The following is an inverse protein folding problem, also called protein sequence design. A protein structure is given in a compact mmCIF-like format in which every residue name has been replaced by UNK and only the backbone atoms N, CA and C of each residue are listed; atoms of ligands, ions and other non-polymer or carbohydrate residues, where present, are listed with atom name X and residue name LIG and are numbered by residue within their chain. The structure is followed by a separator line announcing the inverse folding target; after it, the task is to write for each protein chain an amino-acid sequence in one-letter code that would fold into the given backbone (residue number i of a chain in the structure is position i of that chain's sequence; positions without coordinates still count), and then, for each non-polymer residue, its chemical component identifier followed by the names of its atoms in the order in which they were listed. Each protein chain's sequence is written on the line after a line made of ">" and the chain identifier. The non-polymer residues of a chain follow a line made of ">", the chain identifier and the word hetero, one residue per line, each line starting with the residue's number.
data_IF_208261381523
#
_entry.id   IF_208261381523
#
_cell.length_a   1.000
_cell.length_b   1.000
_cell.length_c   1.000
_cell.angle_alpha   90.00
_cell.angle_beta   90.00
_cell.angle_gamma   90.00
#
_symmetry.space_group_name_H-M   'P 1'
#
loop_
_entity.id
_entity.type
_entity.pdbx_description
1 polymer ?
#
# COMPACT_ATOMS: atom_id res chain seq x y z
N UNK A 1 6.97 -19.51 22.70
CA UNK A 1 5.92 -17.99 22.16
C UNK A 1 6.53 -17.62 21.08
N UNK A 2 6.38 -17.63 19.90
CA UNK A 2 6.62 -17.14 18.84
C UNK A 2 6.59 -15.69 18.13
N UNK A 3 6.23 -14.20 19.54
CA UNK A 3 6.41 -13.19 19.02
C UNK A 3 7.23 -12.64 18.95
N UNK A 4 8.21 -12.82 18.56
CA UNK A 4 9.43 -11.97 18.25
C UNK A 4 10.58 -12.36 17.05
N UNK A 5 9.47 -12.91 15.78
CA UNK A 5 9.94 -12.52 14.74
C UNK A 5 10.20 -11.49 14.08
N UNK A 6 11.36 -11.05 13.27
CA UNK A 6 11.69 -9.81 12.49
C UNK A 6 10.58 -9.71 11.52
N UNK A 7 10.46 -8.11 11.76
CA UNK A 7 9.00 -7.73 10.63
C UNK A 7 9.37 -7.98 9.50
N UNK A 8 8.61 -8.37 8.33
CA UNK A 8 9.30 -8.62 7.09
C UNK A 8 9.72 -7.59 5.92
N UNK A 9 9.03 -5.87 6.65
CA UNK A 9 9.16 -5.19 5.96
C UNK A 9 10.87 -4.35 5.68
N UNK A 10 11.56 -5.78 6.78
CA UNK A 10 12.72 -4.80 6.70
C UNK A 10 13.14 -3.66 7.55
N UNK A 11 12.63 -3.66 8.68
CA UNK A 11 12.90 -2.55 9.72
C UNK A 11 13.59 -3.44 10.51
N UNK A 12 14.00 -2.32 11.67
CA UNK A 12 14.95 -2.89 12.83
C UNK A 12 14.13 -3.38 13.82
N UNK A 13 12.72 -3.61 13.73
CA UNK A 13 11.67 -3.98 14.69
C UNK A 13 11.45 -4.99 14.64
N UNK A 14 10.66 -5.53 15.85
CA UNK A 14 9.69 -7.08 15.53
C UNK A 14 8.43 -6.73 15.01
N UNK A 15 7.85 -7.81 14.25
CA UNK A 15 6.89 -7.79 13.78
C UNK A 15 5.76 -6.81 15.00
N UNK A 16 5.65 -7.48 15.70
CA UNK A 16 4.45 -7.05 16.70
C UNK A 16 4.73 -5.67 17.34
N UNK A 17 5.58 -5.16 17.38
CA UNK A 17 6.49 -3.42 17.32
C UNK A 17 6.09 -3.00 15.97
N UNK A 18 6.24 -3.63 14.89
CA UNK A 18 5.91 -2.88 14.02
C UNK A 18 4.65 -3.05 13.37
N UNK A 19 4.78 -4.03 12.05
CA UNK A 19 3.62 -3.74 11.34
C UNK A 19 2.39 -4.32 11.84
N UNK A 20 2.65 -5.15 12.43
CA UNK A 20 1.24 -5.78 13.16
C UNK A 20 0.23 -5.12 13.93
N UNK A 21 0.93 -3.94 14.22
CA UNK A 21 -0.01 -2.88 14.82
C UNK A 21 -1.15 -1.90 13.97
N UNK A 22 -0.33 -1.69 12.81
CA UNK A 22 -1.15 -1.37 11.50
C UNK A 22 -1.91 -2.14 11.31
N UNK A 23 -1.68 -3.55 11.01
CA UNK A 23 -2.81 -4.88 10.32
C UNK A 23 -3.95 -4.80 11.40
N UNK A 24 -3.75 -4.50 12.94
CA UNK A 24 -4.44 -4.64 13.91
C UNK A 24 -5.48 -3.30 14.15
N UNK A 25 -4.63 -2.05 13.07
CA UNK A 25 -5.77 -1.17 12.36
C UNK A 25 -5.36 0.24 13.61
N UNK A 26 -4.18 0.09 14.04
CA UNK A 26 -3.41 1.38 14.03
C UNK A 26 -3.16 1.80 12.71
N UNK A 27 -3.36 3.37 12.85
CA UNK A 27 -2.82 4.34 11.32
C UNK A 27 -2.00 4.57 11.53
N UNK A 28 -1.17 4.34 9.70
CA UNK A 28 0.37 4.54 9.41
C UNK A 28 0.40 6.36 9.48
N UNK A 29 1.64 6.35 10.33
CA UNK A 29 2.11 8.16 10.11
C UNK A 29 2.42 8.23 9.25
N UNK A 30 2.70 7.41 8.20
CA UNK A 30 3.27 8.05 7.25
C UNK A 30 2.62 7.22 5.69
N UNK A 31 2.67 7.32 4.64
CA UNK A 31 2.71 6.64 3.42
C UNK A 31 3.75 5.46 3.33
N UNK A 32 5.20 5.60 3.49
CA UNK A 32 6.31 5.15 3.63
C UNK A 32 6.03 3.85 4.50
N UNK A 33 5.33 4.46 5.96
CA UNK A 33 5.08 3.18 7.04
C UNK A 33 3.79 2.41 6.60
N UNK A 34 3.04 2.99 5.82
CA UNK A 34 1.28 2.22 5.34
C UNK A 34 2.40 0.98 4.16
N UNK A 35 2.73 1.54 3.22
CA UNK A 35 3.86 1.28 2.12
C UNK A 35 4.70 -0.56 2.96
N UNK A 36 5.16 -0.30 3.70
CA UNK A 36 6.22 -1.62 4.08
C UNK A 36 5.15 -2.49 5.06
N UNK A 37 4.25 -1.85 5.77
CA UNK A 37 3.11 -3.00 6.61
C UNK A 37 2.55 -3.44 5.23
N UNK A 38 2.10 -2.74 4.13
CA UNK A 38 1.15 -3.93 3.14
C UNK A 38 2.34 -4.58 2.77
N UNK A 39 3.80 -4.67 1.97
CA UNK A 39 4.78 -5.38 1.75
C UNK A 39 4.29 -6.67 2.81
N UNK A 40 4.63 -6.33 4.07
CA UNK A 40 4.70 -7.46 5.36
C UNK A 40 2.87 -8.10 5.09
N UNK A 41 2.30 -7.80 4.72
CA UNK A 41 0.76 -8.00 4.71
C UNK A 41 0.50 -9.08 3.42
N UNK A 42 1.71 -9.16 2.35
CA UNK A 42 1.46 -9.68 1.21
C UNK A 42 2.58 -11.12 2.04
N UNK A 43 3.31 -11.18 3.07
CA UNK A 43 4.32 -11.58 3.33
C UNK A 43 3.53 -12.83 3.99
N UNK A 44 2.84 -12.09 5.28
CA UNK A 44 2.08 -12.79 6.13
C UNK A 44 0.47 -13.12 5.41
N UNK A 45 0.12 -13.16 4.78
CA UNK A 45 -1.57 -13.32 3.53
C UNK A 45 -2.80 -12.47 4.41
N UNK A 46 -1.88 -11.47 4.81
CA UNK A 46 -2.99 -10.30 5.37
C UNK A 46 -3.97 -9.24 4.79
N UNK A 47 -4.90 -10.48 3.45
CA UNK A 47 -5.77 -9.91 2.83
C UNK A 47 -6.23 -9.09 3.28
N UNK A 48 -7.37 -8.72 4.01
CA UNK A 48 -8.28 -8.23 4.89
C UNK A 48 -7.18 -6.48 4.84
N UNK A 49 -6.33 -6.80 5.64
CA UNK A 49 -5.20 -5.42 6.05
C UNK A 49 -5.63 -4.66 4.50
N UNK A 50 -4.31 -5.62 3.10
CA UNK A 50 -4.41 -5.09 1.98
C UNK A 50 -5.85 -4.42 1.38
N UNK A 51 -7.12 -4.76 1.37
CA UNK A 51 -8.39 -4.12 0.95
C UNK A 51 -8.26 -3.03 1.82
N UNK A 52 -8.76 -2.94 3.16
CA UNK A 52 -8.60 -1.95 4.00
C UNK A 52 -7.97 -0.74 4.17
N UNK A 53 -6.61 -0.91 3.59
CA UNK A 53 -5.46 0.28 3.22
C UNK A 53 -5.47 0.44 2.11
N UNK A 54 -6.47 -0.15 1.04
CA UNK A 54 -6.50 0.86 -0.41
C UNK A 54 -7.58 1.58 -0.16
N UNK A 55 -7.61 2.89 -0.98
CA UNK A 55 -8.65 3.84 -0.91
C UNK A 55 -9.99 3.11 -1.29
N UNK A 56 -11.00 3.61 -0.02
CA UNK A 56 -12.34 2.84 -0.24
C UNK A 56 -12.99 3.04 -1.27
N UNK A 57 -12.95 4.20 -2.28
CA UNK A 57 -13.63 3.84 -3.53
C UNK A 57 -12.91 2.88 -4.37
N UNK A 58 -11.75 2.49 -4.45
CA UNK A 58 -11.41 1.16 -5.25
C UNK A 58 -11.64 -0.01 -4.47
N UNK A 59 -11.72 -0.19 -3.29
CA UNK A 59 -11.79 -1.30 -2.57
C UNK A 59 -12.79 -2.53 -3.03
N UNK A 60 -13.87 -2.56 -3.44
CA UNK A 60 -14.78 -3.15 -4.23
C UNK A 60 -14.45 -3.74 -5.94
N UNK A 61 -13.48 -2.70 -6.51
CA UNK A 61 -12.93 -3.26 -7.26
C UNK A 61 -11.61 -4.27 -7.85
N UNK A 62 -10.92 -4.94 -6.04
CA UNK A 62 -10.07 -5.33 -5.96
C UNK A 62 -10.07 -6.94 -6.02
N UNK A 63 -9.65 -7.69 -7.09
CA UNK A 63 -9.53 -9.20 -7.41
C UNK A 63 -8.69 -9.75 -6.01
N UNK A 64 -10.07 -9.97 -4.89
CA UNK A 64 -8.91 -10.04 -3.67
C UNK A 64 -8.64 -11.79 -3.46
N UNK A 65 -8.91 -12.69 -4.35
CA UNK A 65 -8.88 -13.91 -4.13
C UNK A 65 -7.58 -14.14 -5.61
N UNK A 66 -7.54 -13.51 -6.75
CA UNK A 66 -5.88 -12.65 -7.26
C UNK A 66 -4.62 -12.73 -6.68
N UNK A 67 -5.11 -11.73 -5.53
CA UNK A 67 -4.39 -11.17 -4.78
C UNK A 67 -3.79 -12.21 -3.64
N UNK A 68 -4.99 -13.04 -3.03
CA UNK A 68 -4.74 -13.92 -2.29
C UNK A 68 -3.60 -14.85 -2.73
N UNK A 69 -3.63 -15.27 -3.72
CA UNK A 69 -3.17 -16.66 -4.71
C UNK A 69 -1.73 -16.19 -5.03
N UNK A 70 -1.44 -14.64 -5.02
CA UNK A 70 -0.45 -14.67 -5.19
C UNK A 70 0.63 -14.05 -4.45
N UNK A 71 -0.13 -13.89 -3.51
CA UNK A 71 0.03 -14.06 -1.87
C UNK A 71 0.77 -14.94 -1.52
N UNK A 72 0.34 -16.23 -1.71
CA UNK A 72 0.18 -17.69 -1.35
C UNK A 72 1.76 -18.33 -2.22
N UNK A 73 1.84 -18.05 -3.31
CA UNK A 73 2.26 -18.61 -4.57
C UNK A 73 4.44 -17.91 -4.38
N UNK A 74 3.85 -16.88 -3.57
CA UNK A 74 5.14 -15.63 -3.79
C UNK A 74 6.30 -16.62 -2.23
N UNK A 75 6.96 -16.67 -2.62
CA UNK A 75 8.11 -16.63 -1.40
C UNK A 75 8.58 -15.38 -1.67
N UNK A 76 8.18 -14.42 -0.78
CA UNK A 76 8.57 -12.74 -0.29
C UNK A 76 10.32 -13.29 0.09
N UNK A 77 11.38 -12.13 0.08
CA UNK A 77 12.49 -12.33 -0.13
C UNK A 77 12.79 -11.03 0.03
N UNK A 78 12.32 -10.04 0.08
CA UNK A 78 12.83 -8.67 1.07
C UNK A 78 12.04 -7.94 -0.13
N UNK A 79 12.12 -6.18 0.69
CA UNK A 79 11.58 -4.71 0.54
C UNK A 79 12.79 -3.99 0.93
N UNK A 80 12.96 -3.31 -0.04
CA UNK A 80 13.84 -2.03 -0.16
C UNK A 80 12.76 -0.71 -0.33
N UNK A 81 13.13 0.31 0.26
CA UNK A 81 12.27 1.56 0.07
C UNK A 81 13.48 2.25 -0.60
N UNK A 82 13.35 3.30 -1.20
CA UNK A 82 14.43 3.50 -1.90
C UNK A 82 14.34 5.18 -1.73
N UNK A 83 12.33 5.61 -1.70
CA UNK A 83 12.21 6.86 -1.50
C UNK A 83 11.20 6.91 -1.17
N UNK A 84 11.16 8.05 -0.55
CA UNK A 84 9.56 8.59 0.30
C UNK A 84 9.56 10.09 0.05
N UNK A 85 8.12 10.56 -1.23
CA UNK A 85 8.10 11.80 -1.27
C UNK A 85 6.64 11.80 -1.12
N UNK A 86 6.77 13.09 -0.22
CA UNK A 86 5.68 13.94 0.42
C UNK A 86 5.42 14.88 -1.05
N UNK A 87 4.26 15.10 -1.68
CA UNK A 87 3.97 15.84 -2.75
C UNK A 87 2.96 16.45 -2.06
N UNK A 88 2.44 17.08 -1.10
CA UNK A 88 1.96 18.46 -0.30
C UNK A 88 0.26 18.28 -0.78
N UNK A 89 -0.23 19.14 -0.86
CA UNK A 89 -1.55 19.20 -0.91
C UNK A 89 -2.85 19.36 -0.18
N UNK A 90 -4.02 19.35 -0.21
CA UNK A 90 -4.81 18.99 0.66
C UNK A 90 -6.37 18.57 0.01
N UNK A 91 -6.49 16.98 -0.08
CA UNK A 91 -5.30 15.91 0.97
C UNK A 91 -4.34 16.04 0.91
N UNK A 92 -3.16 15.65 1.96
CA UNK A 92 -1.88 15.29 1.43
C UNK A 92 -2.08 13.88 0.69
N UNK A 93 -0.71 13.93 -0.26
CA UNK A 93 -0.62 13.20 -1.45
C UNK A 93 1.22 12.48 -0.99
N UNK A 94 1.50 11.20 -1.00
CA UNK A 94 2.75 11.06 -1.35
C UNK A 94 3.25 9.99 -2.07
N UNK A 95 4.35 9.24 -2.63
CA UNK A 95 4.59 8.40 -3.46
C UNK A 95 6.33 7.74 -2.70
N UNK A 96 5.89 6.45 -3.06
CA UNK A 96 6.70 5.11 -2.08
C UNK A 96 7.56 4.72 -3.05
N UNK A 97 9.20 5.13 -3.95
CA UNK A 97 9.36 4.13 -4.83
C UNK A 97 10.57 3.21 -3.62
N UNK A 98 10.37 1.75 -4.18
CA UNK A 98 10.71 0.48 -3.48
C UNK A 98 11.04 -0.40 -4.57
N UNK A 99 11.60 -1.41 -4.04
CA UNK A 99 12.25 -2.61 -4.59
C UNK A 99 11.86 -3.77 -3.54
N UNK A 100 10.79 -4.43 -4.59
CA UNK A 100 10.15 -6.12 -3.74
C UNK A 100 10.75 -7.03 -4.70
N UNK A 101 11.54 -8.14 -3.63
CA UNK A 101 11.79 -9.15 -4.36
C UNK A 101 11.15 -10.52 -3.66
N UNK A 102 11.00 -11.27 -5.15
CA UNK A 102 10.32 -12.72 -4.36
C UNK A 102 10.84 -14.01 -5.17
N UNK A 103 10.35 -14.69 -5.05
CA UNK A 103 11.00 -16.07 -5.84
C UNK A 103 9.44 -16.93 -5.69
N UNK A 104 9.17 -17.38 -6.77
CA UNK A 104 8.31 -18.27 -7.30
C UNK A 104 8.65 -19.69 -7.67
N UNK A 105 7.85 -20.59 -8.62
CA UNK A 105 7.78 -21.66 -9.53
C UNK A 105 8.40 -21.09 -10.91
N UNK A 106 8.81 -19.95 -10.87
CA UNK A 106 9.68 -19.67 -12.07
C UNK A 106 10.81 -18.76 -12.18
N UNK A 107 11.51 -18.66 -10.36
CA UNK A 107 12.76 -18.16 -10.45
C UNK A 107 12.60 -16.67 -9.37
N UNK A 108 13.64 -16.64 -9.31
CA UNK A 108 13.61 -15.06 -8.56
C UNK A 108 13.18 -13.72 -9.22
N UNK A 109 12.64 -13.21 -8.81
CA UNK A 109 12.07 -12.18 -9.04
C UNK A 109 12.50 -10.59 -8.34
N UNK A 110 12.34 -9.68 -9.09
CA UNK A 110 12.89 -8.20 -8.35
C UNK A 110 11.75 -7.53 -9.31
N UNK A 111 10.95 -6.41 -8.79
CA UNK A 111 10.06 -5.35 -9.53
C UNK A 111 10.51 -4.25 -8.61
N UNK A 112 10.83 -3.23 -8.81
CA UNK A 112 10.87 -1.50 -8.51
C UNK A 112 9.69 -0.73 -9.28
N UNK A 113 8.86 -0.02 -7.78
CA UNK A 113 7.76 0.75 -8.32
C UNK A 113 7.70 1.60 -7.35
N UNK A 114 6.78 2.67 -8.19
CA UNK A 114 6.70 3.98 -7.85
C UNK A 114 5.22 3.79 -7.18
N UNK A 115 4.82 3.67 -6.11
CA UNK A 115 3.46 3.73 -5.61
C UNK A 115 2.77 4.97 -4.71
N UNK A 116 1.86 5.05 -5.02
CA UNK A 116 1.26 6.40 -4.64
C UNK A 116 0.11 6.46 -3.92
N UNK A 117 0.01 7.89 -2.48
CA UNK A 117 -0.62 7.35 -1.14
C UNK A 117 -1.77 8.72 -1.17
N UNK A 118 -2.55 8.57 -0.69
CA UNK A 118 -3.57 9.96 0.10
C UNK A 118 -3.87 9.59 1.47
N UNK A 119 -3.55 10.61 1.67
CA UNK A 119 -4.22 11.06 3.43
C UNK A 119 -5.94 11.34 3.54
N UNK A 120 -6.22 10.83 4.06
CA UNK A 120 -7.90 11.16 4.20
C UNK A 120 -7.88 10.86 5.76
N UNK A 121 -8.86 12.11 6.32
CA UNK A 121 -9.53 11.74 7.72
C UNK A 121 -8.22 11.38 8.64
N UNK A 122 -6.72 11.34 8.70
CA UNK A 122 -5.92 11.64 9.54
C UNK A 122 -5.38 9.58 8.93
N UNK A 123 -5.92 9.14 8.06
CA UNK A 123 -5.42 7.98 7.68
C UNK A 123 -4.86 8.20 6.03
N UNK A 124 -3.64 7.20 6.18
CA UNK A 124 -3.26 6.91 4.55
C UNK A 124 -3.91 5.78 4.32
N UNK A 125 -3.62 6.25 2.54
CA UNK A 125 -4.57 5.04 1.72
C UNK A 125 -3.46 4.80 0.63
N UNK A 126 -3.91 3.46 0.05
CA UNK A 126 -2.96 3.16 -1.32
C UNK A 126 -4.16 3.57 -2.11
N UNK A 127 -3.49 4.44 -3.43
CA UNK A 127 -3.86 4.45 -4.14
C UNK A 127 -3.67 3.09 -5.71
N UNK A 128 -4.43 2.12 -5.96
CA UNK A 128 -4.33 1.34 -6.98
C UNK A 128 -4.30 1.83 -7.91
N UNK A 129 -3.07 1.40 -8.95
CA UNK A 129 -3.22 2.07 -10.05
C UNK A 129 -4.33 0.67 -11.05
N UNK A 130 -4.28 -0.21 -10.85
CA UNK A 130 -4.89 -1.41 -11.41
C UNK A 130 -6.66 -1.19 -11.39
N UNK A 131 -6.84 -0.82 -10.46
CA UNK A 131 -8.36 0.10 -10.19
C UNK A 131 -9.45 1.52 -10.49
N UNK A 132 -9.68 1.62 -11.54
CA UNK A 132 -10.02 3.07 -12.15
C UNK A 132 -11.01 3.47 -11.10
N UNK A 133 -10.81 4.87 -10.62
CA UNK A 133 -11.64 5.90 -9.67
C UNK A 133 -12.53 6.39 -10.83
N UNK A 134 -14.15 6.23 -10.29
CA UNK A 134 -14.67 6.40 -11.21
C UNK A 134 -15.08 8.01 -11.40
N UNK A 135 -14.90 8.63 -11.64
CA UNK A 135 -14.60 10.14 -11.39
C UNK A 135 -14.39 10.64 -13.08
N UNK A 136 -15.23 12.27 -13.37
CA UNK A 136 -14.92 12.63 -14.65
C UNK A 136 -13.92 13.35 -13.84
N UNK A 137 -12.80 14.20 -15.19
CA UNK A 137 -11.89 14.86 -14.88
C UNK A 137 -12.14 16.29 -13.99
N UNK A 138 -13.67 17.01 -14.28
CA UNK A 138 -13.69 18.11 -12.94
C UNK A 138 -14.57 17.63 -11.84
N UNK A 139 -15.04 16.32 -11.34
CA UNK A 139 -15.69 16.07 -10.73
C UNK A 139 -15.10 16.33 -9.18
N UNK A 140 -15.71 16.21 -7.94
CA UNK A 140 -15.07 15.41 -6.86
C UNK A 140 -14.01 14.78 -6.73
N UNK A 141 -13.03 14.58 -6.21
CA UNK A 141 -12.31 13.37 -6.53
C UNK A 141 -12.84 12.48 -5.46
N UNK A 142 -12.87 10.88 -6.02
CA UNK A 142 -13.40 10.45 -4.94
C UNK A 142 -12.38 9.98 -3.65
N UNK A 143 -11.21 9.97 -3.48
CA UNK A 143 -10.68 9.87 -1.96
C UNK A 143 -11.52 11.09 -1.15
N UNK A 144 -12.18 11.94 -1.47
CA UNK A 144 -13.36 12.23 -0.35
C UNK A 144 -12.24 13.74 0.13
N UNK A 145 -11.18 14.31 -0.57
CA UNK A 145 -10.66 15.70 -0.04
C UNK A 145 -10.84 16.62 -0.80
N UNK A 146 -12.80 16.65 -1.15
CA UNK A 146 -13.08 17.63 -1.94
C UNK A 146 -12.81 18.39 -3.04
N UNK A 147 -11.57 18.56 -3.72
CA UNK A 147 -10.59 19.20 -4.41
C UNK A 147 -11.47 18.23 -6.02
N UNK A 148 -11.25 18.80 -7.36
CA UNK A 148 -11.52 18.49 -8.30
C UNK A 148 -10.37 16.98 -8.41
N UNK A 149 -10.98 16.13 -8.95
CA UNK A 149 -9.62 14.56 -9.74
C UNK A 149 -8.95 14.99 -10.31
N UNK A 150 -9.05 15.94 -11.48
CA UNK A 150 -7.91 16.24 -12.16
C UNK A 150 -6.57 16.88 -11.40
N UNK A 151 -7.08 17.57 -10.49
CA UNK A 151 -6.36 18.71 -9.06
C UNK A 151 -5.64 17.62 -8.00
N UNK A 152 -6.21 16.48 -7.94
CA UNK A 152 -6.30 15.85 -6.80
C UNK A 152 -5.38 14.57 -6.91
N UNK A 153 -6.09 12.76 -7.26
CA UNK A 153 -5.32 11.65 -7.28
C UNK A 153 -5.40 11.60 -8.98
N UNK A 154 -5.92 12.14 -9.67
CA UNK A 154 -6.31 12.22 -10.91
C UNK A 154 -4.77 11.51 -11.78
N UNK A 155 -3.82 12.97 -11.42
CA UNK A 155 -2.45 12.94 -11.48
C UNK A 155 -1.38 11.54 -11.67
N UNK A 156 -2.11 11.02 -10.21
CA UNK A 156 -0.90 9.89 -9.84
C UNK A 156 -1.22 8.60 -9.74
N UNK A 157 -2.67 8.39 -10.46
CA UNK A 157 -2.85 6.76 -11.19
C UNK A 157 -2.44 6.93 -12.51
N UNK A 158 -2.17 6.40 -13.51
CA UNK A 158 -2.16 6.06 -15.28
C UNK A 158 -3.19 6.61 -15.84
#
# INVERSE_FOLDING_TARGET
>A
MPDNAPCPCGSALNLDDCCARLHRGTPAASAEQLMRSRYSAYVLGAIDYLQRSTLPAQQAGLDLPAMRLWSEQSRWLGLEVLQHEPLGGQPAHARVSFIARWADAQGEHSQHECSAFVEHQGQWYFLDPGVPLKAGRNDPCPCGGGSKFKKCCGPLLP
#
